data_IF_761367358991
#
_entry.id   IF_761367358991
#
_cell.length_a   1.000
_cell.length_b   1.000
_cell.length_c   1.000
_cell.angle_alpha   90.00
_cell.angle_beta   90.00
_cell.angle_gamma   90.00
#
_symmetry.space_group_name_H-M   'P 1'
#
loop_
_entity.id
_entity.type
_entity.pdbx_description
1 polymer ?
#
# COMPACT_ATOMS: atom_id res chain seq x y z
N UNK A 1 -10.30 8.58 -5.22
CA UNK A 1 -9.12 7.40 -4.96
C UNK A 1 -8.81 7.56 -2.91
N UNK A 2 -8.96 6.75 -2.43
CA UNK A 2 -8.88 6.88 -1.30
C UNK A 2 -7.28 6.38 -0.98
N UNK A 3 -6.73 7.15 0.19
CA UNK A 3 -5.42 7.09 0.45
C UNK A 3 -5.15 6.60 1.87
N UNK A 4 -3.80 6.19 2.24
CA UNK A 4 -3.62 5.76 3.54
C UNK A 4 -2.37 5.97 3.70
N UNK A 5 -1.61 6.79 4.40
CA UNK A 5 -0.41 7.43 4.85
C UNK A 5 -0.02 6.57 5.90
N UNK A 6 1.43 5.80 5.81
CA UNK A 6 1.96 5.10 6.90
C UNK A 6 3.01 6.05 7.01
N UNK A 7 3.92 7.40 6.33
CA UNK A 7 4.69 7.69 6.76
C UNK A 7 4.67 8.45 8.21
N UNK A 8 6.11 7.87 8.97
CA UNK A 8 6.03 8.01 10.38
C UNK A 8 5.45 6.65 11.48
N UNK A 9 4.92 6.07 10.79
CA UNK A 9 4.54 5.02 11.60
C UNK A 9 5.53 4.04 11.58
N UNK A 10 5.66 2.83 12.79
CA UNK A 10 6.48 1.97 12.76
C UNK A 10 6.39 1.05 11.66
N UNK A 11 7.07 0.07 11.35
CA UNK A 11 6.81 -0.52 9.93
C UNK A 11 5.86 -1.63 10.54
N UNK A 12 5.82 -2.50 11.30
CA UNK A 12 5.12 -3.62 11.90
C UNK A 12 3.88 -3.18 11.79
N UNK A 13 3.45 -2.19 12.53
CA UNK A 13 2.21 -1.17 12.84
C UNK A 13 1.70 -0.71 11.47
N UNK A 14 2.65 -0.28 10.48
CA UNK A 14 2.26 0.29 9.12
C UNK A 14 1.90 -0.75 8.12
N UNK A 15 2.50 -1.80 8.03
CA UNK A 15 2.19 -3.38 6.76
C UNK A 15 0.62 -3.65 7.85
N UNK A 16 0.28 -3.90 8.95
CA UNK A 16 -0.89 -4.05 9.22
C UNK A 16 -2.03 -2.82 9.04
N UNK A 17 -1.89 -1.99 9.47
CA UNK A 17 -2.71 -0.99 8.96
C UNK A 17 -3.03 -1.05 7.09
N UNK A 18 -1.54 -1.23 6.19
CA UNK A 18 -1.89 -1.39 5.10
C UNK A 18 -2.83 -1.97 4.54
N UNK A 19 -2.51 -3.62 5.18
CA UNK A 19 -3.02 -5.22 5.28
C UNK A 19 -4.68 -4.44 5.15
N UNK A 20 -5.15 -4.00 6.35
CA UNK A 20 -6.49 -3.73 6.87
C UNK A 20 -7.06 -2.98 5.58
N UNK A 21 -6.54 -1.84 5.62
CA UNK A 21 -7.20 -0.55 4.48
C UNK A 21 -6.99 -1.23 2.91
N UNK A 22 -6.50 -2.27 2.61
CA UNK A 22 -6.17 -2.69 1.37
C UNK A 22 -7.06 -3.83 0.90
N UNK A 23 -8.13 -4.81 2.48
CA UNK A 23 -8.50 -5.62 2.20
C UNK A 23 -10.12 -4.85 2.42
N UNK A 24 -10.62 -3.67 3.29
CA UNK A 24 -11.41 -3.24 2.79
C UNK A 24 -11.38 -2.38 1.78
N UNK A 25 -11.25 -1.87 1.03
CA UNK A 25 -10.91 -1.22 -0.37
C UNK A 25 -11.36 -2.30 -1.06
N UNK A 26 -10.57 -3.61 -1.27
CA UNK A 26 -11.43 -4.49 -2.17
C UNK A 26 -12.37 -5.40 -1.87
N UNK A 27 -13.62 -5.08 -0.87
CA UNK A 27 -14.51 -5.00 -1.38
C UNK A 27 -15.15 -4.44 -2.29
N UNK A 28 -14.85 -3.71 -2.92
CA UNK A 28 -15.59 -3.31 -4.22
C UNK A 28 -14.60 -3.59 -5.34
N UNK A 29 -14.82 -4.48 -6.60
CA UNK A 29 -14.39 -4.96 -7.36
C UNK A 29 -14.01 -3.87 -8.19
N UNK A 30 -13.88 -3.12 -7.97
CA UNK A 30 -13.31 -1.99 -8.79
C UNK A 30 -12.30 -0.94 -8.73
N UNK A 31 -11.81 -1.09 -7.05
CA UNK A 31 -10.96 -0.45 -6.21
C UNK A 31 -9.73 0.17 -6.73
N UNK A 32 -9.17 1.28 -6.55
CA UNK A 32 -8.26 1.62 -6.57
C UNK A 32 -7.82 2.53 -5.30
N UNK A 33 -6.62 2.10 -4.87
CA UNK A 33 -6.59 3.12 -3.99
C UNK A 33 -4.77 3.10 -3.59
N UNK A 34 -4.23 4.32 -2.78
CA UNK A 34 -3.05 4.99 -2.66
C UNK A 34 -2.43 4.63 -1.37
N UNK A 35 -1.21 4.22 -1.12
CA UNK A 35 -0.85 3.95 0.04
C UNK A 35 0.28 4.80 0.12
N UNK A 36 0.84 5.80 0.89
CA UNK A 36 1.83 6.60 0.97
C UNK A 36 2.90 5.95 2.09
N UNK A 37 3.81 5.60 1.50
CA UNK A 37 5.51 4.91 1.80
C UNK A 37 6.39 5.64 2.28
N UNK A 38 6.21 7.08 2.15
CA UNK A 38 7.69 7.74 2.33
C UNK A 38 8.87 7.51 1.40
N UNK A 39 9.71 7.87 1.69
CA UNK A 39 11.20 7.94 1.17
C UNK A 39 12.14 6.38 1.88
N UNK A 40 11.12 5.50 2.59
CA UNK A 40 11.44 4.60 2.97
C UNK A 40 11.72 3.06 1.86
N UNK A 41 12.73 2.67 1.39
CA UNK A 41 12.86 1.34 0.36
C UNK A 41 12.48 0.09 1.74
N UNK A 42 12.76 -0.06 2.93
CA UNK A 42 12.21 -1.09 3.91
C UNK A 42 10.74 -1.00 3.89
N UNK A 43 10.47 0.05 4.05
CA UNK A 43 8.72 -0.04 4.22
C UNK A 43 7.92 0.02 2.58
N UNK A 44 8.39 0.24 1.92
CA UNK A 44 8.40 -0.44 0.19
C UNK A 44 7.72 -1.45 0.39
N UNK A 45 9.46 -2.04 0.74
CA UNK A 45 9.47 -3.57 0.16
C UNK A 45 8.64 -4.80 1.35
N UNK A 46 8.27 -4.10 2.96
CA UNK A 46 7.27 -4.83 3.57
C UNK A 46 5.84 -4.62 2.98
N UNK A 47 5.38 -3.52 2.12
CA UNK A 47 3.72 -3.18 2.31
C UNK A 47 4.05 -4.17 0.86
N UNK A 48 4.77 -4.27 -0.07
CA UNK A 48 4.83 -5.11 -1.24
C UNK A 48 5.00 -6.26 -1.37
N UNK A 49 5.56 -6.96 -0.39
CA UNK A 49 5.41 -8.28 0.05
C UNK A 49 4.01 -8.74 0.64
N UNK A 50 3.54 -7.55 1.31
CA UNK A 50 1.72 -8.68 2.17
C UNK A 50 1.14 -8.41 0.63
N UNK A 51 1.12 -7.31 -0.37
CA UNK A 51 0.51 -7.24 -1.13
C UNK A 51 1.29 -8.38 -2.19
N UNK A 52 1.59 -8.67 -2.29
CA UNK A 52 1.84 -9.96 -3.07
C UNK A 52 1.22 -11.25 -2.65
N UNK A 53 1.67 -10.98 -1.45
CA UNK A 53 0.64 -12.23 -0.10
C UNK A 53 -0.29 -12.93 -1.02
N UNK A 54 -1.10 -12.00 -0.93
CA UNK A 54 -2.59 -11.73 -1.24
C UNK A 54 -2.73 -11.74 -2.46
N UNK A 55 -1.90 -11.70 -3.75
CA UNK A 55 -1.94 -11.29 -4.66
C UNK A 55 -2.99 -9.91 -5.47
N UNK A 56 -2.63 -9.05 -5.03
CA UNK A 56 -2.91 -7.81 -5.56
C UNK A 56 -1.86 -7.30 -6.11
N UNK A 57 -2.67 -6.82 -7.08
CA UNK A 57 -2.18 -5.45 -8.01
C UNK A 57 -1.69 -4.41 -7.67
N UNK A 58 -0.60 -3.75 -8.03
CA UNK A 58 0.25 -2.64 -7.70
C UNK A 58 1.51 -2.18 -8.55
N UNK A 59 1.26 -1.17 -8.60
CA UNK A 59 2.82 -0.31 -8.85
C UNK A 59 3.46 1.04 -8.43
N UNK A 60 3.95 0.77 -8.50
CA UNK A 60 4.85 2.26 -7.56
C UNK A 60 5.14 3.41 -9.07
N UNK A 61 4.25 4.70 -8.88
CA UNK A 61 4.48 5.96 -9.62
C UNK A 61 5.85 5.90 -10.24
N UNK A 62 6.08 6.40 -11.31
CA UNK A 62 7.60 6.84 -11.94
C UNK A 62 7.65 8.38 -10.85
N UNK A 63 6.93 8.78 -11.13
CA UNK A 63 6.80 10.53 -10.44
C UNK A 63 6.97 10.29 -9.18
N UNK A 64 6.65 9.46 -8.55
CA UNK A 64 6.84 9.54 -6.85
C UNK A 64 6.56 7.94 -6.44
N UNK A 65 8.33 7.79 -6.04
CA UNK A 65 8.79 6.18 -5.24
C UNK A 65 8.05 6.57 -3.91
N UNK A 66 6.89 7.18 -3.16
CA UNK A 66 7.01 7.51 -2.10
C UNK A 66 5.65 7.06 -2.07
N UNK A 67 4.65 6.53 -2.85
CA UNK A 67 3.60 5.68 -3.03
C UNK A 67 3.60 4.55 -3.95
N UNK A 68 2.34 3.83 -3.22
CA UNK A 68 2.02 2.70 -4.23
C UNK A 68 0.83 2.59 -4.38
N UNK A 69 0.56 2.52 -5.89
CA UNK A 69 -0.99 2.12 -6.15
C UNK A 69 -1.45 0.89 -6.46
N UNK A 70 -2.48 0.51 -5.74
CA UNK A 70 -3.13 -0.73 -5.64
C UNK A 70 -4.00 -0.94 -5.40
N UNK A 71 -4.56 -1.74 -6.88
CA UNK A 71 -5.97 -1.82 -7.85
C UNK A 71 -6.34 -3.67 -7.54
N UNK A 72 -7.28 -3.99 -8.12
CA UNK A 72 -8.44 -5.40 -8.65
C UNK A 72 -7.03 -5.47 -9.62
#
# INVERSE_FOLDING_TARGET
MNELDLHGLRHDDAVDKAEDFVLMESHNSMFECRIIVGNSSTMTNKVTNMLDGHGFRYYIPSWNVGEIIVSN
#
